data_IF_301743014728
#
_entry.id   IF_301743014728
#
_cell.length_a   1.000
_cell.length_b   1.000
_cell.length_c   1.000
_cell.angle_alpha   90.00
_cell.angle_beta   90.00
_cell.angle_gamma   90.00
#
_symmetry.space_group_name_H-M   'P 1'
#
loop_
_entity.id
_entity.type
_entity.pdbx_description
1 polymer ?
#
# COMPACT_ATOMS: atom_id res chain seq x y z
N UNK A 1 5.00 -1.54 -17.58
CA UNK A 1 4.24 -3.19 -17.07
C UNK A 1 4.33 -3.22 -15.96
N UNK A 2 5.62 -2.51 -14.60
CA UNK A 2 5.06 -2.46 -13.56
C UNK A 2 3.88 -1.69 -13.00
N UNK A 3 3.66 -0.83 -13.69
CA UNK A 3 2.21 0.30 -13.56
C UNK A 3 1.23 -0.53 -13.31
N UNK A 4 1.26 -1.12 -14.84
CA UNK A 4 0.23 -2.10 -15.61
C UNK A 4 -0.73 -2.79 -14.73
N UNK A 5 0.67 -3.32 -13.42
CA UNK A 5 -0.18 -4.71 -12.60
C UNK A 5 -0.42 -3.58 -10.68
N UNK A 6 -0.92 -2.62 -10.98
CA UNK A 6 -0.66 -1.97 -9.52
C UNK A 6 0.19 -2.69 -8.79
N UNK A 7 1.82 -2.41 -8.92
CA UNK A 7 3.10 -2.52 -7.95
C UNK A 7 3.43 -1.52 -7.92
N UNK A 8 3.77 -1.04 -6.41
CA UNK A 8 4.48 0.21 -5.84
C UNK A 8 6.07 -0.04 -5.93
N UNK A 9 6.64 0.92 -6.18
CA UNK A 9 8.07 0.83 -5.73
C UNK A 9 8.80 1.80 -4.93
N UNK A 10 9.35 1.46 -4.45
CA UNK A 10 10.21 2.73 -3.34
C UNK A 10 11.58 2.28 -3.61
N UNK A 11 12.51 2.81 -3.34
CA UNK A 11 13.82 3.27 -2.96
C UNK A 11 14.45 4.50 -2.03
N UNK A 12 15.47 3.93 -1.61
CA UNK A 12 16.09 4.92 -1.03
C UNK A 12 17.15 6.07 -1.75
N UNK A 13 17.44 7.05 -1.54
CA UNK A 13 18.57 7.92 -2.40
C UNK A 13 19.97 7.89 -2.16
N UNK A 14 19.98 7.08 -0.64
CA UNK A 14 21.63 6.93 -0.70
C UNK A 14 22.07 5.07 -1.35
N UNK A 15 21.21 4.49 -1.93
CA UNK A 15 21.14 2.68 -2.28
C UNK A 15 19.56 3.13 -3.82
N UNK A 16 20.06 3.25 -4.55
CA UNK A 16 19.08 3.52 -5.61
C UNK A 16 18.75 2.41 -6.19
N UNK A 17 19.79 1.41 -6.25
CA UNK A 17 19.57 -0.28 -6.60
C UNK A 17 18.51 -0.84 -5.43
N UNK A 18 18.56 -0.94 -4.65
CA UNK A 18 17.79 -1.17 -3.43
C UNK A 18 16.25 -1.05 -3.57
N UNK A 19 15.83 -1.77 -4.34
CA UNK A 19 14.19 -1.82 -4.53
C UNK A 19 13.47 -2.74 -3.84
N UNK A 20 12.08 -1.85 -3.51
CA UNK A 20 11.26 -2.36 -2.93
C UNK A 20 10.06 -2.32 -3.51
N UNK A 21 9.91 -3.66 -3.95
CA UNK A 21 8.56 -3.92 -4.98
C UNK A 21 7.67 -4.40 -3.91
N UNK A 22 6.30 -3.71 -3.86
CA UNK A 22 4.76 -4.27 -2.99
C UNK A 22 3.69 -4.44 -4.14
N UNK A 23 2.64 -5.36 -3.51
CA UNK A 23 1.36 -5.15 -4.26
C UNK A 23 0.58 -5.59 -3.37
N UNK A 24 -0.47 -4.98 -3.51
CA UNK A 24 -2.03 -5.31 -2.32
C UNK A 24 -2.93 -6.44 -3.30
N UNK A 25 -3.31 -7.22 -2.44
CA UNK A 25 -4.89 -7.76 -3.07
C UNK A 25 -5.92 -6.85 -2.45
N UNK A 26 -7.06 -7.29 -3.25
CA UNK A 26 -8.04 -6.80 -2.60
C UNK A 26 -8.65 -7.78 -1.65
N UNK A 27 -9.57 -7.26 -0.32
CA UNK A 27 -10.14 -7.73 0.84
C UNK A 27 -10.54 -9.23 0.11
N UNK A 28 -10.22 -10.51 0.89
CA UNK A 28 -10.54 -11.93 0.35
C UNK A 28 -11.84 -12.51 0.91
N UNK A 29 -12.30 -11.97 2.02
CA UNK A 29 -13.14 -11.75 2.60
C UNK A 29 -14.54 -10.91 2.19
N UNK A 30 -15.87 -11.01 2.60
CA UNK A 30 -17.28 -9.86 2.65
C UNK A 30 -16.50 -8.82 3.43
N UNK A 31 -16.14 -9.12 4.20
CA UNK A 31 -15.54 -7.88 5.09
C UNK A 31 -14.38 -7.31 4.44
N UNK A 32 -14.13 -5.85 4.87
CA UNK A 32 -12.66 -5.63 4.67
C UNK A 32 -11.86 -5.08 4.97
N UNK A 33 -11.60 -6.26 5.93
CA UNK A 33 -10.41 -6.43 7.21
C UNK A 33 -9.59 -7.41 7.18
N UNK A 34 -9.49 -7.99 6.01
CA UNK A 34 -8.49 -9.05 5.56
C UNK A 34 -7.66 -8.97 3.94
N UNK A 35 -6.67 -8.60 3.67
CA UNK A 35 -6.10 -8.52 2.42
C UNK A 35 -4.53 -9.40 2.53
N UNK A 36 -3.85 -9.67 1.85
CA UNK A 36 -2.73 -9.66 1.26
C UNK A 36 -1.51 -8.57 0.82
N UNK A 37 -0.51 -8.78 1.60
CA UNK A 37 0.55 -7.91 0.60
C UNK A 37 1.67 -8.74 0.19
N UNK A 38 2.36 -8.61 -1.08
CA UNK A 38 3.16 -9.57 -1.50
C UNK A 38 4.25 -8.22 -1.67
N UNK A 39 5.42 -8.73 -1.68
CA UNK A 39 6.59 -7.94 -1.10
C UNK A 39 7.65 -8.51 -1.98
N UNK A 40 8.16 -8.15 -2.95
CA UNK A 40 9.60 -8.53 -3.38
C UNK A 40 10.90 -7.29 -2.84
N UNK A 41 11.83 -8.07 -2.77
CA UNK A 41 13.09 -7.03 -2.10
C UNK A 41 14.04 -7.19 -2.94
N UNK A 42 14.90 -6.39 -3.42
CA UNK A 42 15.95 -6.82 -4.51
C UNK A 42 17.29 -5.72 -3.91
N UNK A 43 18.06 -6.38 -3.97
CA UNK A 43 19.11 -5.84 -3.48
C UNK A 43 19.18 -5.51 -1.81
N UNK A 44 18.67 -6.67 -1.16
CA UNK A 44 18.65 -6.51 -0.03
C UNK A 44 18.28 -4.98 0.87
N UNK A 45 17.14 -4.45 -0.22
CA UNK A 45 16.34 -3.64 0.22
C UNK A 45 15.59 -3.25 2.00
N UNK A 46 16.52 -2.63 2.88
CA UNK A 46 16.07 -2.35 4.05
C UNK A 46 14.69 -1.55 4.39
N UNK A 47 14.18 -1.77 5.22
CA UNK A 47 12.49 -1.05 6.01
C UNK A 47 11.06 -1.47 5.24
N UNK A 48 10.29 -0.41 5.18
CA UNK A 48 9.09 -1.38 4.37
C UNK A 48 8.04 -0.41 3.69
N UNK A 49 9.48 0.63 2.91
CA UNK A 49 8.52 1.53 1.49
C UNK A 49 7.59 2.48 1.93
N UNK A 50 7.76 3.67 2.90
CA UNK A 50 6.90 4.47 2.89
C UNK A 50 6.37 5.73 2.46
N UNK A 51 6.43 5.60 0.92
CA UNK A 51 5.65 6.28 0.10
C UNK A 51 4.71 4.75 -0.23
N UNK A 52 4.98 3.81 -0.49
CA UNK A 52 4.54 2.25 -0.60
C UNK A 52 3.01 2.06 0.63
N UNK A 53 3.02 2.62 1.89
CA UNK A 53 2.42 2.22 2.79
C UNK A 53 1.24 3.91 2.32
N UNK A 54 2.16 4.94 2.51
CA UNK A 54 1.02 6.32 2.16
C UNK A 54 0.24 5.71 0.72
N UNK A 55 0.67 5.34 -0.35
CA UNK A 55 0.36 4.66 -0.87
C UNK A 55 -1.28 3.83 -1.04
N UNK A 56 -0.94 2.90 -0.06
CA UNK A 56 -1.77 1.74 0.29
C UNK A 56 -3.10 2.20 0.99
N UNK A 57 -2.52 3.32 1.68
CA UNK A 57 -3.48 4.36 3.14
C UNK A 57 -4.91 5.24 2.22
N UNK A 58 -3.74 6.03 0.87
CA UNK A 58 -4.93 6.89 0.12
C UNK A 58 -5.85 5.88 -0.59
N UNK A 59 -5.59 4.24 -0.82
CA UNK A 59 -6.30 3.27 -1.75
C UNK A 59 -7.65 2.89 -1.21
N UNK A 60 -7.07 2.39 0.28
CA UNK A 60 -8.03 1.71 1.34
C UNK A 60 -8.71 3.13 1.50
N UNK A 61 -8.74 4.26 2.19
CA UNK A 61 -9.65 5.82 1.83
C UNK A 61 -10.45 5.80 1.18
N UNK A 62 -10.01 5.53 0.07
CA UNK A 62 -11.01 5.85 -1.30
C UNK A 62 -11.92 5.12 -1.46
N UNK A 63 -11.57 3.80 -1.14
CA UNK A 63 -12.34 2.19 -1.46
C UNK A 63 -13.95 2.61 0.08
N UNK A 64 -13.23 2.72 1.21
CA UNK A 64 -14.26 3.23 2.44
C UNK A 64 -15.13 4.49 1.66
N UNK A 65 -14.44 5.16 1.15
CA UNK A 65 -15.41 6.37 0.80
C UNK A 65 -16.48 5.90 -0.27
N UNK A 66 -16.27 5.19 -1.58
CA UNK A 66 -16.87 4.43 -2.12
C UNK A 66 -18.39 4.05 -1.70
N UNK A 67 -17.70 2.87 -0.29
CA UNK A 67 -18.58 2.19 0.25
C UNK A 67 -19.28 2.80 1.37
N UNK A 68 -19.51 4.43 1.42
CA UNK A 68 -20.33 4.87 2.37
C UNK A 68 -20.06 4.64 3.97
N UNK A 69 -18.61 4.19 4.26
CA UNK A 69 -18.35 3.76 5.17
C UNK A 69 -17.39 4.93 6.20
N UNK A 70 -17.22 6.15 5.71
CA UNK A 70 -16.88 6.85 6.26
C UNK A 70 -17.86 7.29 7.62
N UNK A 71 -18.47 6.32 8.22
CA UNK A 71 -18.74 7.05 10.04
C UNK A 71 -18.08 8.10 10.53
N UNK A 72 -18.70 9.38 10.61
CA UNK A 72 -18.44 10.37 11.04
C UNK A 72 -17.17 10.10 12.47
N UNK A 73 -16.21 9.83 12.38
CA UNK A 73 -15.32 8.99 13.67
C UNK A 73 -14.15 10.46 13.81
N UNK A 74 -14.07 11.63 14.74
CA UNK A 74 -13.15 12.02 15.52
C UNK A 74 -11.58 12.07 14.79
N UNK A 75 -11.29 12.98 14.08
CA UNK A 75 -9.91 13.72 13.68
C UNK A 75 -10.14 15.35 14.11
N UNK A 76 -11.19 15.88 14.93
CA UNK A 76 -11.11 16.82 15.70
C UNK A 76 -10.80 16.48 17.01
N UNK A 77 -9.70 16.35 17.78
CA UNK A 77 -9.44 16.86 18.84
C UNK A 77 -7.66 16.39 18.74
#
# INVERSE_FOLDING_TARGET
>A
EIATREILVDWQQQFPQALLLQTFTKPIFGKPTFFFEIIERRFQAKGFGEGNFRALFEAIEREQNKRGALGTGELSR
#
